data_IF_295630370422
#
_entry.id   IF_295630370422
#
_cell.length_a   1.000
_cell.length_b   1.000
_cell.length_c   1.000
_cell.angle_alpha   90.00
_cell.angle_beta   90.00
_cell.angle_gamma   90.00
#
_symmetry.space_group_name_H-M   'P 1'
#
loop_
_entity.id
_entity.type
_entity.pdbx_description
1 polymer ?
#
# COMPACT_ATOMS: atom_id res chain seq x y z
N UNK A 1 -35.07 0.79 -7.71
CA UNK A 1 -33.76 1.56 -8.33
C UNK A 1 -32.92 1.48 -6.71
N UNK A 2 -33.61 0.72 -6.18
CA UNK A 2 -32.61 1.52 -4.64
C UNK A 2 -31.53 0.16 -4.37
N UNK A 3 -32.21 -0.93 -4.30
CA UNK A 3 -31.23 -2.33 -3.82
C UNK A 3 -29.98 -2.61 -4.43
N UNK A 4 -29.77 -2.57 -5.91
CA UNK A 4 -28.42 -2.41 -6.44
C UNK A 4 -27.22 -1.47 -5.97
N UNK A 5 -27.93 -0.23 -5.83
CA UNK A 5 -26.88 0.58 -5.43
C UNK A 5 -26.33 0.42 -3.97
N UNK A 6 -27.36 -0.34 -3.00
CA UNK A 6 -26.84 -0.72 -1.75
C UNK A 6 -25.82 -1.77 -1.67
N UNK A 7 -26.13 -2.97 -2.66
CA UNK A 7 -25.19 -4.05 -2.90
C UNK A 7 -24.13 -3.44 -3.08
N UNK A 8 -23.75 -2.67 -4.24
CA UNK A 8 -22.05 -1.87 -4.69
C UNK A 8 -21.83 -1.14 -3.99
N UNK A 9 -22.46 -0.63 -2.91
CA UNK A 9 -21.62 0.25 -1.37
C UNK A 9 -20.93 -0.82 -0.98
N UNK A 10 -21.97 -1.47 -0.42
CA UNK A 10 -21.39 -2.69 0.88
C UNK A 10 -20.49 -3.38 -0.14
N UNK A 11 -19.95 -4.02 -0.88
CA UNK A 11 -19.32 -4.88 -1.84
C UNK A 11 -17.93 -3.44 -1.52
N UNK A 12 -17.80 -2.47 -2.04
CA UNK A 12 -16.50 -1.62 -2.17
C UNK A 12 -16.10 -1.49 -0.70
N UNK A 13 -17.29 -1.59 0.71
CA UNK A 13 -16.61 -1.59 1.68
C UNK A 13 -15.77 -2.56 2.23
N UNK A 14 -16.54 -3.95 2.17
CA UNK A 14 -15.94 -5.03 2.36
C UNK A 14 -14.25 -4.90 1.65
N UNK A 15 -14.42 -4.66 0.26
CA UNK A 15 -13.21 -4.89 -0.75
C UNK A 15 -12.32 -3.89 0.50
N UNK A 16 -12.41 -2.97 0.69
CA UNK A 16 -11.79 -1.69 1.11
C UNK A 16 -10.96 -2.19 2.59
N UNK A 17 -12.19 -3.05 3.39
CA UNK A 17 -11.62 -3.55 4.99
C UNK A 17 -10.88 -4.96 4.60
N UNK A 18 -11.07 -5.62 3.69
CA UNK A 18 -10.03 -6.75 3.23
C UNK A 18 -8.65 -6.14 2.99
N UNK A 19 -8.35 -5.42 2.04
CA UNK A 19 -7.19 -4.68 2.02
C UNK A 19 -6.32 -4.39 2.60
N UNK A 20 -7.17 -3.23 4.18
CA UNK A 20 -6.38 -3.16 5.17
C UNK A 20 -6.46 -3.96 6.23
N UNK A 21 -6.98 -5.23 6.13
CA UNK A 21 -6.62 -6.22 6.93
C UNK A 21 -5.65 -7.07 6.27
N UNK A 22 -5.45 -7.44 5.12
CA UNK A 22 -4.22 -7.93 4.07
C UNK A 22 -3.24 -6.99 4.44
N UNK A 23 -3.45 -5.69 4.76
CA UNK A 23 -2.06 -4.48 4.95
C UNK A 23 -1.54 -4.77 6.19
N UNK A 24 -2.41 -5.02 7.18
CA UNK A 24 -2.24 -5.57 8.47
C UNK A 24 -1.18 -7.25 8.56
N UNK A 25 -2.30 -8.15 7.71
CA UNK A 25 -1.31 -9.91 7.79
C UNK A 25 -0.36 -9.54 7.26
N UNK A 26 0.16 -8.15 5.61
CA UNK A 26 1.78 -8.62 5.50
C UNK A 26 2.74 -7.45 6.17
N UNK A 27 2.36 -7.18 7.69
CA UNK A 27 3.29 -6.20 8.36
C UNK A 27 3.53 -7.46 9.53
N UNK A 28 2.70 -8.74 9.60
CA UNK A 28 3.48 -9.84 10.43
C UNK A 28 4.75 -10.71 9.70
N UNK A 29 4.42 -10.74 8.54
CA UNK A 29 5.69 -10.95 7.62
C UNK A 29 6.74 -10.01 7.01
N UNK A 30 7.83 -10.03 8.24
CA UNK A 30 8.48 -8.98 8.69
C UNK A 30 10.03 -9.79 8.60
N UNK A 31 10.93 -9.22 8.07
CA UNK A 31 12.84 -9.37 8.09
C UNK A 31 13.23 -8.40 8.57
N UNK A 32 13.54 -8.59 10.01
CA UNK A 32 14.43 -7.19 10.88
C UNK A 32 15.95 -7.22 10.16
N UNK A 33 16.07 -6.10 9.25
CA UNK A 33 17.48 -6.22 9.04
C UNK A 33 17.99 -4.42 9.12
N UNK A 34 17.13 -4.17 10.11
CA UNK A 34 17.72 -2.32 10.79
C UNK A 34 16.47 -2.39 11.35
N UNK A 35 16.69 -0.56 11.33
CA UNK A 35 15.79 0.39 11.84
C UNK A 35 14.22 0.31 11.34
N UNK A 36 14.68 -0.44 9.82
CA UNK A 36 13.34 -0.64 9.09
C UNK A 36 13.50 -1.84 8.30
N UNK A 37 12.29 -2.87 9.16
CA UNK A 37 12.29 -3.94 8.48
C UNK A 37 11.39 -4.38 7.00
N UNK A 38 12.05 -5.00 6.32
CA UNK A 38 11.56 -5.97 5.08
C UNK A 38 10.22 -6.15 5.37
N UNK A 39 8.77 -5.86 4.53
CA UNK A 39 8.06 -6.22 4.88
C UNK A 39 7.16 -6.65 3.88
N UNK A 40 6.24 -7.98 4.06
CA UNK A 40 4.78 -7.92 2.92
C UNK A 40 3.84 -6.81 2.80
N UNK A 41 3.61 -5.96 3.67
CA UNK A 41 2.44 -4.76 3.87
C UNK A 41 2.83 -4.57 2.40
N UNK A 42 3.93 -3.78 1.80
CA UNK A 42 4.26 -2.90 0.79
C UNK A 42 3.22 -3.19 -0.32
N UNK A 43 3.23 -4.62 -0.68
CA UNK A 43 3.37 -5.44 -1.47
C UNK A 43 1.12 -4.76 -1.51
N UNK A 44 0.29 -5.27 -0.72
CA UNK A 44 -0.78 -5.13 -0.29
C UNK A 44 -1.33 -3.48 -0.22
N UNK A 45 -0.57 -2.62 0.21
CA UNK A 45 -1.01 -0.91 0.21
C UNK A 45 -0.92 -0.91 -0.96
N UNK A 46 0.31 -1.34 -2.31
CA UNK A 46 0.57 -1.03 -3.87
C UNK A 46 -0.99 -2.02 -4.44
N UNK A 47 -1.02 -2.54 -4.25
CA UNK A 47 -2.25 -3.52 -4.86
C UNK A 47 -4.03 -2.98 -4.67
N UNK A 48 -3.84 -2.60 -3.41
CA UNK A 48 -5.35 -1.77 -2.96
C UNK A 48 -5.51 -0.44 -3.84
N UNK A 49 -4.39 -0.01 -4.12
CA UNK A 49 -4.64 1.19 -4.72
C UNK A 49 -4.59 0.77 -6.94
N UNK A 50 -3.77 -0.16 -6.95
CA UNK A 50 -3.61 -1.16 -8.32
C UNK A 50 -5.21 -1.79 -8.57
N UNK A 51 -5.67 -2.45 -7.72
CA UNK A 51 -7.16 -3.07 -7.69
C UNK A 51 -8.27 -1.72 -7.54
N UNK A 52 -8.27 -1.79 -6.37
CA UNK A 52 -9.50 -0.63 -6.24
C UNK A 52 -9.43 0.88 -6.74
N UNK A 53 -8.71 1.28 -7.25
CA UNK A 53 -8.46 2.54 -7.60
C UNK A 53 -8.09 3.65 -6.62
N UNK A 54 -7.86 5.20 -6.90
CA UNK A 54 -7.06 5.87 -5.80
C UNK A 54 -7.71 5.92 -4.74
N UNK A 55 -8.74 6.34 -4.62
CA UNK A 55 -10.11 6.44 -3.34
C UNK A 55 -10.04 4.89 -2.44
N UNK A 56 -10.77 4.47 -3.20
CA UNK A 56 -11.24 3.05 -1.99
C UNK A 56 -9.65 2.19 -2.12
N UNK A 57 -8.33 2.46 -2.45
CA UNK A 57 -7.13 1.84 -2.63
C UNK A 57 -6.72 2.61 -1.28
N UNK A 58 -6.61 4.38 -1.22
CA UNK A 58 -6.34 4.76 -0.05
C UNK A 58 -6.88 4.76 0.76
N UNK A 59 -8.58 4.59 0.90
CA UNK A 59 -9.06 4.21 1.51
C UNK A 59 -8.78 3.19 2.72
N UNK A 60 -8.24 2.16 2.02
CA UNK A 60 -8.18 0.83 2.85
C UNK A 60 -7.05 1.07 3.35
N UNK A 61 -6.06 1.58 2.77
CA UNK A 61 -4.67 2.20 3.71
C UNK A 61 -5.12 2.79 4.99
N UNK A 62 -5.73 3.89 4.42
CA UNK A 62 -6.21 5.11 5.48
C UNK A 62 -6.61 4.20 6.72
N UNK A 63 -7.62 3.37 6.50
CA UNK A 63 -8.42 2.20 7.49
C UNK A 63 -7.20 1.37 8.59
N UNK A 64 -5.97 0.96 7.63
CA UNK A 64 -5.23 0.23 8.08
C UNK A 64 -4.56 1.05 8.94
N UNK A 65 -4.15 2.25 8.60
CA UNK A 65 -3.26 3.45 9.79
C UNK A 65 -4.03 3.72 10.73
N UNK A 66 -5.42 4.10 10.51
CA UNK A 66 -6.25 4.52 11.64
C UNK A 66 -6.49 3.05 12.96
N UNK A 67 -6.55 2.15 12.12
CA UNK A 67 -6.30 0.85 13.18
C UNK A 67 -5.01 0.78 14.29
N UNK A 68 -4.08 1.03 13.68
CA UNK A 68 -2.74 1.52 14.02
C UNK A 68 -2.22 2.25 15.11
N UNK A 69 -3.04 3.35 14.81
CA UNK A 69 -3.19 4.43 15.65
C UNK A 69 -3.57 4.30 16.80
N UNK A 70 -5.11 4.05 16.74
CA UNK A 70 -5.60 3.45 17.99
C UNK A 70 -5.26 2.13 18.68
N UNK A 71 -4.13 2.00 18.28
CA UNK A 71 -3.47 1.15 19.20
C UNK A 71 -3.46 -0.32 19.28
N UNK A 72 -4.38 -0.43 17.88
CA UNK A 72 -4.28 -2.11 17.25
C UNK A 72 -2.82 -2.42 16.87
N UNK A 73 -2.37 -3.56 17.30
CA UNK A 73 -0.89 -4.39 16.74
C UNK A 73 -0.85 -4.70 15.55
N UNK A 74 -1.34 -3.85 14.38
CA UNK A 74 -1.17 -3.90 13.02
C UNK A 74 0.17 -3.89 12.13
N UNK A 75 0.91 -2.82 12.87
CA UNK A 75 2.34 -2.20 12.51
C UNK A 75 3.76 -3.96 12.12
N UNK A 76 4.10 -3.78 12.31
CA UNK A 76 5.38 -4.83 11.70
C UNK A 76 5.71 -4.99 13.95
N UNK A 77 5.54 -6.38 13.55
CA UNK A 77 6.43 -6.83 14.86
C UNK A 77 5.21 -6.92 15.52
N UNK A 78 3.71 -6.82 15.44
CA UNK A 78 2.58 -6.75 15.71
C UNK A 78 2.32 -5.56 17.14
N UNK A 79 2.68 -4.22 16.69
CA UNK A 79 2.96 -3.25 17.41
C UNK A 79 2.02 -2.37 16.71
N UNK A 80 1.49 -1.46 17.54
CA UNK A 80 0.27 -0.24 17.31
C UNK A 80 0.81 1.15 17.80
N UNK A 81 0.16 1.78 18.19
CA UNK A 81 0.32 3.25 18.90
C UNK A 81 0.49 4.71 18.26
N UNK A 82 0.40 5.50 17.63
CA UNK A 82 0.10 6.60 17.18
C UNK A 82 2.17 7.11 17.61
N UNK A 83 2.92 6.97 18.43
CA UNK A 83 4.28 6.66 18.70
C UNK A 83 4.93 6.04 17.26
N UNK A 84 4.35 4.88 16.55
CA UNK A 84 5.29 4.42 15.80
C UNK A 84 5.31 5.45 14.45
N UNK A 85 4.62 6.24 14.62
CA UNK A 85 4.94 7.42 13.59
C UNK A 85 6.52 8.28 13.97
N UNK A 86 6.36 8.66 14.93
CA UNK A 86 7.27 9.06 15.64
C UNK A 86 8.63 8.71 15.55
N UNK A 87 8.64 7.46 15.03
CA UNK A 87 9.91 6.14 14.74
C UNK A 87 10.21 6.42 13.48
N UNK A 88 11.76 5.24 13.30
CA UNK A 88 12.06 5.28 12.39
C UNK A 88 10.77 4.73 10.60
N UNK A 89 10.03 4.39 10.67
CA UNK A 89 9.30 3.74 10.01
C UNK A 89 7.78 4.50 10.09
N UNK A 90 7.95 5.38 10.61
CA UNK A 90 6.62 6.55 10.77
C UNK A 90 6.62 7.08 9.43
N UNK A 91 7.29 7.89 8.62
CA UNK A 91 7.63 8.17 7.22
C UNK A 91 7.21 7.13 6.04
N UNK A 92 7.30 6.22 6.09
CA UNK A 92 7.19 4.67 5.32
C UNK A 92 5.37 4.28 5.49
N UNK A 93 4.96 4.59 6.86
CA UNK A 93 3.35 4.57 6.80
C UNK A 93 2.83 5.48 6.34
N UNK A 94 3.48 6.39 6.37
CA UNK A 94 2.65 7.75 5.36
C UNK A 94 2.87 7.45 3.48
N UNK A 95 4.08 6.75 3.93
CA UNK A 95 4.69 6.25 2.32
C UNK A 95 3.47 5.64 1.51
N UNK A 96 3.05 4.87 2.50
CA UNK A 96 2.14 3.76 2.08
C UNK A 96 0.76 3.96 1.04
N UNK A 97 0.19 4.91 1.95
CA UNK A 97 -0.86 5.59 2.12
C UNK A 97 -0.96 6.48 0.69
N UNK A 98 0.09 6.89 0.28
CA UNK A 98 0.82 7.80 -0.92
C UNK A 98 0.93 6.76 -2.05
N UNK A 99 1.50 5.35 -1.73
CA UNK A 99 1.46 4.42 -2.82
C UNK A 99 0.35 3.97 -3.39
N UNK A 100 -0.35 3.74 -2.16
CA UNK A 100 -1.98 3.24 -2.84
C UNK A 100 -2.62 4.33 -3.78
N UNK A 101 -2.60 5.69 -3.47
CA UNK A 101 -3.32 6.78 -4.09
C UNK A 101 -2.13 6.93 -5.43
N UNK A 102 -1.48 6.93 -5.32
CA UNK A 102 -0.36 7.38 -6.80
C UNK A 102 -0.55 6.44 -7.82
N UNK A 103 -0.36 4.73 -7.27
CA UNK A 103 -0.98 4.21 -8.32
C UNK A 103 -2.14 3.52 -8.58
N UNK A 104 -3.04 3.80 -8.04
CA UNK A 104 -4.59 4.22 -8.05
C UNK A 104 -4.70 5.56 -8.55
N UNK A 105 -4.09 6.80 -8.73
CA UNK A 105 -4.28 7.38 -9.91
C UNK A 105 -3.94 7.31 -11.06
N UNK A 106 -2.58 6.81 -11.42
CA UNK A 106 -2.34 6.12 -12.83
C UNK A 106 -3.04 5.01 -13.28
N UNK A 107 -2.99 3.80 -12.52
CA UNK A 107 -4.07 2.93 -13.03
C UNK A 107 -5.24 3.08 -13.42
N UNK A 108 -5.64 4.13 -12.65
CA UNK A 108 -7.34 4.97 -12.94
C UNK A 108 -8.26 3.88 -12.01
N UNK A 109 -9.76 4.19 -11.95
CA UNK A 109 -10.46 3.32 -11.74
C UNK A 109 -11.04 1.89 -12.47
N UNK A 110 -11.35 0.96 -11.70
CA UNK A 110 -11.54 -0.34 -12.27
C UNK A 110 -12.92 0.03 -13.28
N UNK A 111 -13.25 -0.53 -14.50
CA UNK A 111 -14.54 -0.32 -15.28
C UNK A 111 -14.33 -2.18 -16.04
N UNK A 112 -15.54 -2.58 -16.10
CA UNK A 112 -16.26 -3.43 -17.08
C UNK A 112 -15.87 -3.42 -18.52
N UNK A 113 -15.10 -4.57 -18.72
CA UNK A 113 -14.56 -4.84 -19.88
C UNK A 113 -13.31 -3.77 -20.52
N UNK A 114 -12.73 -3.14 -19.54
CA UNK A 114 -11.99 -2.28 -19.80
C UNK A 114 -10.46 -2.89 -19.07
N UNK A 115 -9.43 -3.30 -19.72
CA UNK A 115 -8.37 -3.72 -19.58
C UNK A 115 -7.27 -2.25 -19.10
N UNK A 116 -6.67 -2.40 -18.51
CA UNK A 116 -5.90 -1.57 -18.09
C UNK A 116 -3.94 -1.92 -19.05
N UNK A 117 -3.27 -1.29 -19.71
CA UNK A 117 -2.55 -1.26 -20.80
C UNK A 117 -1.39 -1.73 -19.65
N UNK A 118 -0.52 -2.81 -20.45
CA UNK A 118 0.10 -3.46 -19.08
C UNK A 118 1.54 -2.15 -19.06
N UNK A 119 2.17 -1.25 -20.35
CA UNK A 119 3.23 -0.08 -19.49
C UNK A 119 2.25 0.92 -18.41
N UNK A 120 1.12 0.81 -18.33
CA UNK A 120 0.64 2.10 -17.62
C UNK A 120 0.23 1.11 -15.94
N UNK A 121 -0.01 -0.13 -16.38
CA UNK A 121 0.30 -0.72 -14.57
C UNK A 121 1.78 -0.92 -14.57
N UNK A 122 2.94 -1.12 -15.24
CA UNK A 122 3.86 -1.08 -14.72
C UNK A 122 4.38 0.07 -13.82
N UNK A 123 3.56 1.15 -15.09
CA UNK A 123 4.26 2.46 -14.30
C UNK A 123 3.35 2.91 -13.38
N UNK A 124 2.32 2.20 -13.15
CA UNK A 124 1.66 2.62 -11.77
C UNK A 124 1.94 2.06 -10.81
N UNK A 125 2.69 0.78 -10.64
CA UNK A 125 3.36 0.18 -9.58
C UNK A 125 4.61 0.05 -9.55
N UNK A 126 5.36 0.91 -10.44
CA UNK A 126 6.76 1.92 -10.50
C UNK A 126 6.86 3.06 -9.14
N UNK A 127 5.59 3.83 -9.49
CA UNK A 127 5.89 5.07 -8.92
C UNK A 127 5.02 4.83 -7.72
N UNK A 128 4.05 3.88 -7.31
CA UNK A 128 3.71 3.32 -6.08
C UNK A 128 4.65 3.30 -5.48
N UNK A 129 5.60 1.87 -5.54
CA UNK A 129 6.51 1.76 -5.08
C UNK A 129 7.78 2.66 -5.03
N UNK A 130 7.95 3.75 -6.00
CA UNK A 130 8.86 4.76 -5.19
C UNK A 130 8.63 5.70 -4.57
N UNK A 131 7.41 5.98 -4.59
CA UNK A 131 6.77 7.36 -3.58
C UNK A 131 6.88 7.09 -2.10
N UNK A 132 7.14 5.91 -1.71
CA UNK A 132 7.00 4.96 -0.78
C UNK A 132 8.04 5.78 0.13
N UNK A 133 9.21 5.96 -0.85
CA UNK A 133 11.07 6.24 0.29
C UNK A 133 10.87 7.84 -0.14
N UNK A 134 9.57 8.93 -0.46
CA UNK A 134 10.19 10.47 -0.63
C UNK A 134 9.61 10.26 1.45
N UNK A 135 8.62 10.33 1.69
CA UNK A 135 8.99 10.78 3.23
C UNK A 135 9.30 9.40 4.10
N UNK A 136 9.86 8.29 3.42
CA UNK A 136 10.39 7.42 4.33
C UNK A 136 11.35 7.59 4.57
N UNK A 137 12.39 8.13 3.53
CA UNK A 137 14.13 8.52 3.70
C UNK A 137 14.40 9.68 4.32
N UNK A 138 12.88 10.80 4.58
CA UNK A 138 13.25 11.83 4.83
C UNK A 138 12.77 12.24 6.32
N UNK A 139 12.00 11.09 6.85
CA UNK A 139 11.41 11.00 7.84
C UNK A 139 12.92 10.27 8.70
N UNK A 140 13.20 8.54 8.44
CA UNK A 140 14.29 8.07 8.61
C UNK A 140 15.63 9.22 8.84
N UNK A 141 15.90 9.72 7.72
CA UNK A 141 17.32 11.15 8.44
C UNK A 141 16.58 11.50 9.41
N UNK A 142 15.87 12.35 9.29
CA UNK A 142 15.31 13.08 10.84
C UNK A 142 15.26 12.48 12.35
N UNK A 143 14.67 11.42 12.07
CA UNK A 143 14.26 10.33 13.56
C UNK A 143 15.28 9.83 14.02
N UNK A 144 16.57 9.36 13.02
CA UNK A 144 18.12 8.80 13.30
C UNK A 144 18.86 9.81 13.17
N UNK A 145 18.81 11.03 12.87
CA UNK A 145 19.74 12.18 12.43
C UNK A 145 21.05 11.88 11.71
N UNK A 146 20.84 11.16 10.90
CA UNK A 146 21.50 10.87 9.25
C UNK A 146 21.75 11.37 8.47
N UNK A 147 22.67 11.65 7.89
CA UNK A 147 23.03 12.05 6.39
C UNK A 147 22.38 11.48 5.61
N UNK A 148 22.02 11.52 4.57
CA UNK A 148 21.63 11.02 3.12
C UNK A 148 22.25 9.64 2.65
N UNK A 149 23.42 9.95 2.27
CA UNK A 149 24.24 8.49 2.21
C UNK A 149 23.88 7.34 3.11
N UNK A 150 23.64 7.97 3.95
CA UNK A 150 23.39 6.64 5.02
C UNK A 150 21.92 6.15 5.29
N UNK A 151 21.22 7.66 5.00
CA UNK A 151 19.65 7.18 5.24
C UNK A 151 19.52 6.59 4.17
N UNK A 152 19.79 6.33 2.84
CA UNK A 152 19.61 5.79 1.37
C UNK A 152 20.17 4.08 1.82
N UNK A 153 21.36 4.26 1.88
CA UNK A 153 21.81 2.78 2.61
C UNK A 153 20.67 1.46 3.49
N UNK A 154 20.62 2.36 4.29
CA UNK A 154 19.96 1.27 5.35
C UNK A 154 18.45 1.69 4.99
N UNK A 155 17.54 2.15 4.07
CA UNK A 155 16.74 2.64 4.16
C UNK A 155 16.00 2.66 2.61
N UNK A 156 16.80 2.13 1.93
CA UNK A 156 16.49 2.02 0.55
C UNK A 156 17.23 0.70 -0.19
N UNK A 157 18.29 0.93 -0.27
CA UNK A 157 19.33 -0.05 -0.89
C UNK A 157 18.88 -1.72 -0.48
N UNK A 158 18.40 -2.29 0.61
CA UNK A 158 18.31 -3.57 1.41
C UNK A 158 16.64 -3.71 0.39
N UNK A 159 15.89 -3.10 0.21
CA UNK A 159 14.73 -2.81 0.08
C UNK A 159 14.56 -3.37 -1.72
N UNK A 160 15.65 -2.57 -2.34
CA UNK A 160 15.14 -2.72 -3.82
C UNK A 160 15.02 -4.23 -4.73
N UNK A 161 15.35 -5.23 -4.14
CA UNK A 161 15.19 -6.38 -4.51
C UNK A 161 13.89 -7.29 -3.82
N UNK A 162 13.44 -6.66 -2.89
CA UNK A 162 11.96 -7.04 -2.24
C UNK A 162 11.40 -6.16 -3.14
N UNK A 163 11.31 -5.05 -3.10
CA UNK A 163 10.31 -4.23 -4.18
C UNK A 163 10.37 -4.68 -5.50
N UNK A 164 11.50 -4.98 -6.22
CA UNK A 164 11.00 -5.34 -7.74
C UNK A 164 10.77 -6.52 -7.84
N UNK A 165 10.75 -7.46 -6.87
CA UNK A 165 9.58 -8.73 -7.02
C UNK A 165 7.91 -8.55 -6.61
N UNK A 166 7.79 -7.58 -5.62
CA UNK A 166 6.46 -7.40 -4.95
C UNK A 166 6.25 -6.33 -6.47
N UNK A 167 6.68 -5.38 -7.38
CA UNK A 167 6.44 -5.23 -8.18
C UNK A 167 5.75 -5.78 -9.34
N UNK A 168 6.93 -6.97 -9.49
CA UNK A 168 6.42 -8.08 -10.82
C UNK A 168 5.14 -9.05 -10.32
N UNK A 169 5.01 -8.87 -9.15
CA UNK A 169 4.01 -9.75 -7.91
C UNK A 169 2.87 -9.03 -8.71
N UNK A 170 2.62 -7.74 -8.16
CA UNK A 170 1.43 -6.79 -8.01
C UNK A 170 1.48 -6.75 -9.78
N UNK A 171 2.19 -6.51 -11.14
CA UNK A 171 1.45 -6.42 -12.15
C UNK A 171 1.34 -7.81 -12.45
N UNK A 172 1.62 -9.23 -12.62
CA UNK A 172 0.87 -10.59 -12.72
C UNK A 172 -0.11 -10.50 -12.14
N UNK A 173 -0.27 -10.13 -11.02
CA UNK A 173 -1.92 -10.58 -10.07
C UNK A 173 -3.18 -9.69 -10.85
N UNK A 174 -2.66 -8.07 -10.41
CA UNK A 174 -3.33 -7.24 -11.00
C UNK A 174 -4.58 -7.16 -11.55
N UNK A 175 -4.28 -7.67 -13.31
CA UNK A 175 -5.68 -7.66 -14.23
C UNK A 175 -6.31 -8.35 -13.93
N UNK A 176 -6.15 -9.81 -12.76
CA UNK A 176 -7.11 -10.49 -13.08
C UNK A 176 -7.93 -9.91 -11.90
N UNK A 177 -7.65 -9.87 -10.52
CA UNK A 177 -8.49 -9.27 -9.67
C UNK A 177 -8.63 -8.13 -9.57
N UNK A 178 -8.37 -6.98 -10.42
CA UNK A 178 -9.00 -5.62 -11.19
C UNK A 178 -10.21 -6.34 -11.92
N UNK A 179 -10.28 -7.15 -12.60
CA UNK A 179 -11.36 -7.81 -13.43
C UNK A 179 -12.75 -7.94 -12.90
N UNK A 180 -11.92 -8.91 -11.81
CA UNK A 180 -13.20 -9.29 -10.40
C UNK A 180 -13.98 -8.04 -9.67
N UNK A 181 -12.66 -7.35 -9.33
CA UNK A 181 -13.03 -6.37 -8.57
C UNK A 181 -13.95 -5.40 -9.27
N UNK A 182 -14.04 -4.79 -10.69
CA UNK A 182 -14.49 -4.04 -11.60
C UNK A 182 -16.50 -4.58 -11.94
N UNK A 183 -16.00 -6.21 -11.83
CA UNK A 183 -17.78 -6.44 -11.90
C UNK A 183 -18.99 -6.25 -11.03
N UNK A 184 -18.08 -6.06 -9.60
CA UNK A 184 -18.75 -5.86 -8.49
C UNK A 184 -18.97 -4.10 -7.91
N UNK A 185 -17.27 -3.56 -8.11
CA UNK A 185 -17.77 -1.86 -8.43
C UNK A 185 -18.67 -1.09 -8.58
N UNK A 186 -18.78 -1.99 -10.45
CA UNK A 186 -19.55 -0.83 -11.25
C UNK A 186 -21.64 -1.36 -11.40
N UNK A 187 -21.55 -2.84 -10.55
CA UNK A 187 -23.28 -3.24 -10.32
C UNK A 187 -23.74 -2.36 -8.96
#
# INVERSE_FOLDING_TARGET
>A
MGAGKKHSVLIKVCLTALFAALSAAGAFIAIPIGPVPIVLQNLFTLLSGLILGPVYGAAAVGLYLLAGILNLPVFAGGTGGIARFAGPTGGYLIGYLLAALTAGLIAGQPRVGIRIPLPRLILAAAAGLLVVYIPGLAWLKISRNLGWARALMIGFVPFIIGDILKGITAVIITPRLRRIAADHLES
#
